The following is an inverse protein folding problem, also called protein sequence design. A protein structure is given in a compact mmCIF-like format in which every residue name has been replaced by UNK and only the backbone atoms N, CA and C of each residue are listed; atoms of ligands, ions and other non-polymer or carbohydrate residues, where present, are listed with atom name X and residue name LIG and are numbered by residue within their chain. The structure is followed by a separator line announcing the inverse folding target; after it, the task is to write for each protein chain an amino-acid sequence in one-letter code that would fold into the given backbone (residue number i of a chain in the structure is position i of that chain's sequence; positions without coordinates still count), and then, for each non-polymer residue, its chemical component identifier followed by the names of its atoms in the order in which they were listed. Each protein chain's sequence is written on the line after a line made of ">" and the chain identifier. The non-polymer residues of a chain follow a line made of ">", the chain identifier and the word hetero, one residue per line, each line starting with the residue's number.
data_IF_039317661059
#
_entry.id   IF_039317661059
#
_cell.length_a   1.000
_cell.length_b   1.000
_cell.length_c   1.000
_cell.angle_alpha   90.00
_cell.angle_beta   90.00
_cell.angle_gamma   90.00
#
_symmetry.space_group_name_H-M   'P 1'
#
loop_
_entity.id
_entity.type
_entity.pdbx_description
1 polymer ?
#
# COMPACT_ATOMS: atom_id res chain seq x y z
N UNK A 1 20.91 -12.64 -5.48
CA UNK A 1 19.92 -11.52 -4.90
C UNK A 1 20.66 -11.29 -3.54
N UNK A 2 19.99 -10.01 -2.87
CA UNK A 2 20.51 -9.57 -1.57
C UNK A 2 19.96 -10.25 -0.55
N UNK A 3 20.88 -10.70 0.65
CA UNK A 3 20.38 -11.81 1.46
C UNK A 3 18.90 -11.27 1.83
N UNK A 4 18.36 -12.25 2.77
CA UNK A 4 17.28 -12.06 2.93
C UNK A 4 17.39 -12.11 4.31
N UNK A 5 17.21 -10.39 5.21
CA UNK A 5 17.19 -10.00 6.51
C UNK A 5 15.57 -10.55 7.37
N UNK A 6 15.85 -10.94 8.34
CA UNK A 6 14.32 -11.08 9.52
C UNK A 6 14.92 -10.18 10.17
N UNK A 7 14.17 -8.67 9.83
CA UNK A 7 14.08 -8.20 11.32
C UNK A 7 13.52 -8.79 12.52
N UNK A 8 14.13 -8.53 13.75
CA UNK A 8 13.77 -9.29 15.33
C UNK A 8 13.04 -8.42 15.83
N UNK A 9 13.02 -8.55 17.36
CA UNK A 9 12.21 -7.91 17.93
C UNK A 9 12.32 -6.47 18.28
N UNK A 10 13.47 -6.03 18.51
CA UNK A 10 13.94 -4.84 18.56
C UNK A 10 13.68 -3.58 17.58
N UNK A 11 14.24 -4.02 16.56
CA UNK A 11 13.68 -3.29 15.12
C UNK A 11 12.12 -3.32 15.27
N UNK A 12 11.46 -4.33 15.04
CA UNK A 12 10.35 -4.43 15.10
C UNK A 12 9.19 -3.27 16.32
N UNK A 13 10.19 -3.45 17.39
CA UNK A 13 9.60 -1.92 18.40
C UNK A 13 10.12 -0.70 17.76
N UNK A 14 11.27 -0.65 17.33
CA UNK A 14 11.82 0.51 16.94
C UNK A 14 10.92 1.12 15.54
N UNK A 15 10.25 0.37 14.73
CA UNK A 15 9.50 0.52 13.19
C UNK A 15 7.95 0.82 14.17
N UNK A 16 7.53 -0.06 15.22
CA UNK A 16 6.74 0.52 16.14
C UNK A 16 6.19 1.69 16.68
N UNK A 17 7.08 2.06 17.46
CA UNK A 17 7.42 3.27 17.84
C UNK A 17 7.46 4.56 17.05
N UNK A 18 7.96 4.46 15.64
CA UNK A 18 7.97 5.32 15.07
C UNK A 18 6.65 5.62 14.02
N UNK A 19 6.20 4.30 14.18
CA UNK A 19 4.43 4.42 13.18
C UNK A 19 3.59 5.32 14.05
N UNK A 20 4.01 4.97 15.93
CA UNK A 20 3.20 5.83 16.75
C UNK A 20 3.41 6.86 16.50
N UNK A 21 4.48 7.39 16.61
CA UNK A 21 4.66 8.52 16.69
C UNK A 21 4.66 9.92 15.71
N UNK A 22 4.25 8.81 14.57
CA UNK A 22 3.80 9.79 12.91
C UNK A 22 2.28 9.28 13.00
N UNK A 23 1.58 9.11 14.08
CA UNK A 23 0.41 9.02 13.87
C UNK A 23 -0.64 7.71 13.80
N UNK A 24 0.08 6.83 13.22
CA UNK A 24 -0.49 5.33 13.01
C UNK A 24 -0.92 4.97 14.60
N UNK A 25 -2.08 3.80 14.08
CA UNK A 25 -2.50 3.30 15.23
C UNK A 25 -2.14 1.76 15.04
N UNK A 26 -2.24 0.96 16.15
CA UNK A 26 -2.09 -0.54 15.42
C UNK A 26 -3.06 -1.10 15.09
N UNK A 27 -3.42 -1.89 14.80
CA UNK A 27 -4.84 -2.30 14.37
C UNK A 27 -4.76 -3.99 14.92
N UNK A 28 -6.02 -3.62 16.09
CA UNK A 28 -6.12 -4.31 17.43
C UNK A 28 -6.54 -6.31 16.15
N UNK A 29 -6.60 -7.34 17.23
CA UNK A 29 -7.12 -8.57 16.57
C UNK A 29 -8.69 -8.24 16.34
N UNK A 30 -8.94 -7.79 16.41
CA UNK A 30 -10.70 -7.47 17.02
C UNK A 30 -11.16 -6.76 15.50
N UNK A 31 -10.57 -5.68 15.03
CA UNK A 31 -10.25 -4.83 14.03
C UNK A 31 -10.16 -5.79 12.87
N UNK A 32 -9.03 -6.52 12.89
CA UNK A 32 -8.50 -7.58 11.83
C UNK A 32 -9.62 -8.22 11.71
N UNK A 33 -10.00 -9.08 12.45
CA UNK A 33 -10.88 -10.20 12.32
C UNK A 33 -12.39 -9.46 11.89
N UNK A 34 -13.06 -8.34 12.45
CA UNK A 34 -14.24 -7.53 11.39
C UNK A 34 -13.70 -7.19 9.85
N UNK A 35 -12.45 -6.94 9.77
CA UNK A 35 -12.08 -6.65 8.33
C UNK A 35 -12.66 -7.75 7.55
N UNK A 36 -11.52 -8.68 7.92
CA UNK A 36 -11.56 -10.43 7.16
C UNK A 36 -12.80 -10.83 6.91
N UNK A 37 -13.90 -10.46 8.46
CA UNK A 37 -15.50 -11.35 8.14
C UNK A 37 -16.37 -10.27 7.43
N UNK A 38 -16.13 -9.05 7.49
CA UNK A 38 -16.77 -8.10 6.42
C UNK A 38 -16.20 -8.69 5.09
N UNK A 39 -15.27 -9.07 4.84
CA UNK A 39 -14.94 -9.19 3.49
C UNK A 39 -15.38 -10.87 3.36
N UNK A 40 -15.84 -11.79 3.75
CA UNK A 40 -15.96 -13.57 3.82
C UNK A 40 -15.06 -13.88 2.83
N UNK A 41 -13.16 -13.50 3.14
CA UNK A 41 -12.34 -13.87 2.50
C UNK A 41 -12.14 -14.68 3.47
N UNK A 42 -11.28 -16.50 2.87
CA UNK A 42 -10.37 -17.41 3.10
C UNK A 42 -9.04 -17.11 2.45
N UNK A 43 -7.98 -17.27 3.55
CA UNK A 43 -6.69 -16.86 2.95
C UNK A 43 -6.39 -18.02 1.89
N UNK A 44 -5.72 -17.77 0.67
CA UNK A 44 -4.41 -18.98 -0.25
C UNK A 44 -4.17 -19.84 0.81
N UNK A 45 -3.43 -19.61 2.11
CA UNK A 45 -2.71 -20.44 2.75
C UNK A 45 -3.48 -20.70 4.26
N UNK A 46 -2.69 -21.80 5.33
CA UNK A 46 -2.87 -21.84 6.36
C UNK A 46 -2.06 -20.84 7.56
N UNK A 47 -2.94 -19.94 8.32
CA UNK A 47 -1.85 -18.76 8.71
C UNK A 47 -2.01 -18.89 9.64
N UNK A 48 -0.50 -19.55 10.56
CA UNK A 48 -0.40 -19.20 12.32
C UNK A 48 0.25 -17.98 12.27
N UNK A 49 -1.05 -17.80 13.75
CA UNK A 49 -0.57 -15.92 14.07
C UNK A 49 -1.19 -14.91 12.97
N UNK A 50 -1.41 -14.02 13.64
CA UNK A 50 -1.74 -12.81 13.06
C UNK A 50 -0.53 -11.79 12.59
N UNK A 51 -0.53 -11.30 11.36
CA UNK A 51 0.79 -10.51 11.40
C UNK A 51 0.03 -8.82 12.25
N UNK A 52 1.12 -8.35 12.81
CA UNK A 52 1.07 -6.96 13.14
C UNK A 52 1.05 -5.92 11.85
N UNK A 53 -0.10 -4.98 11.86
CA UNK A 53 -0.90 -4.16 11.24
C UNK A 53 -0.56 -3.05 11.93
N UNK A 54 -0.70 -1.55 11.04
CA UNK A 54 -0.79 -0.27 11.44
C UNK A 54 -1.60 0.36 10.41
N UNK A 55 -2.44 1.46 11.24
CA UNK A 55 -3.46 2.50 10.62
C UNK A 55 -3.64 3.13 10.70
N UNK A 56 -3.04 4.59 9.58
CA UNK A 56 -3.21 5.74 9.47
C UNK A 56 -4.58 5.91 9.41
N UNK A 57 -5.41 7.13 10.00
CA UNK A 57 -6.93 7.68 9.38
C UNK A 57 -6.88 9.16 9.39
N UNK A 58 -7.59 9.54 8.17
CA UNK A 58 -7.64 11.30 8.31
C UNK A 58 -9.04 11.44 8.87
N UNK A 59 -8.93 12.35 9.67
CA UNK A 59 -10.53 12.97 10.77
C UNK A 59 -11.61 13.30 8.93
N UNK A 60 -10.78 14.22 8.15
CA UNK A 60 -11.58 14.62 7.12
C UNK A 60 -12.24 14.21 5.57
N UNK A 61 -11.68 13.15 5.48
CA UNK A 61 -12.02 11.84 4.68
C UNK A 61 -11.13 10.13 4.89
N UNK A 62 -12.03 9.21 4.11
CA UNK A 62 -12.45 8.27 4.02
C UNK A 62 -10.95 6.91 3.99
N UNK A 63 -10.13 7.76 3.17
CA UNK A 63 -8.78 7.27 3.25
C UNK A 63 -7.96 7.28 4.34
N UNK A 64 -7.55 5.84 4.20
CA UNK A 64 -6.66 5.16 5.39
C UNK A 64 -5.14 4.58 4.61
N UNK A 65 -4.46 4.62 4.99
CA UNK A 65 -3.11 4.39 5.23
C UNK A 65 -3.18 3.19 5.80
N UNK A 66 -2.62 1.63 5.81
CA UNK A 66 -2.63 0.67 6.42
C UNK A 66 -1.02 -0.05 5.87
N UNK A 67 -0.35 -0.21 6.91
CA UNK A 67 0.35 -0.61 6.63
C UNK A 67 0.65 -2.14 7.54
N UNK A 68 1.15 -3.01 6.84
CA UNK A 68 1.42 -4.82 7.01
C UNK A 68 2.78 -4.90 7.36
N UNK A 69 3.43 -5.37 8.56
CA UNK A 69 4.33 -5.88 9.21
C UNK A 69 4.32 -7.33 8.68
N UNK A 70 5.43 -7.92 8.73
CA UNK A 70 5.57 -9.74 8.17
C UNK A 70 5.44 -10.14 10.14
N UNK A 71 5.98 -9.47 11.61
CA UNK A 71 5.50 -9.70 12.49
C UNK A 71 4.95 -10.04 13.26
N UNK A 72 4.92 -11.43 13.95
CA UNK A 72 3.49 -11.93 14.61
C UNK A 72 4.40 -11.76 16.27
N UNK A 73 3.26 -10.73 16.72
CA UNK A 73 3.89 -10.77 18.29
C UNK A 73 3.67 -11.58 19.05
N UNK A 74 2.94 -12.24 19.05
CA UNK A 74 2.21 -13.45 19.86
C UNK A 74 3.57 -14.77 20.15
N UNK A 75 4.26 -14.52 18.87
CA UNK A 75 5.46 -15.64 18.60
C UNK A 75 7.10 -14.81 19.07
N UNK A 76 6.60 -13.25 19.05
CA UNK A 76 8.31 -12.61 18.54
C UNK A 76 9.14 -12.94 17.76
N UNK A 77 7.99 -13.36 16.75
CA UNK A 77 8.85 -13.56 15.25
C UNK A 77 8.50 -12.91 13.69
N UNK A 78 9.14 -13.33 13.04
CA UNK A 78 8.77 -12.45 11.82
C UNK A 78 8.70 -14.11 10.61
N UNK A 79 7.41 -13.96 10.44
CA UNK A 79 6.82 -14.76 9.47
C UNK A 79 7.73 -15.28 8.02
N UNK A 80 8.63 -16.16 8.20
CA UNK A 80 9.79 -15.91 6.87
C UNK A 80 9.67 -15.52 5.22
N UNK A 81 8.24 -16.18 4.81
CA UNK A 81 7.55 -16.45 3.69
C UNK A 81 7.22 -15.05 3.45
N UNK A 82 6.60 -14.04 3.99
CA UNK A 82 5.48 -12.62 3.74
C UNK A 82 6.14 -11.63 3.75
N UNK A 83 5.98 -10.79 2.62
CA UNK A 83 6.35 -9.56 2.20
C UNK A 83 5.90 -8.29 3.32
N UNK A 84 6.76 -7.37 3.99
CA UNK A 84 5.97 -6.01 4.01
C UNK A 84 5.34 -5.50 3.08
N UNK A 85 4.34 -4.42 3.24
CA UNK A 85 3.34 -3.65 2.57
C UNK A 85 3.00 -2.76 3.05
N UNK A 86 2.62 -1.34 1.94
CA UNK A 86 1.64 -0.49 2.30
C UNK A 86 0.59 -0.72 1.48
N UNK A 87 -0.71 -0.08 1.78
CA UNK A 87 -1.30 0.37 1.32
C UNK A 87 -2.74 0.91 1.35
N UNK A 88 -3.04 1.85 0.64
CA UNK A 88 -4.10 3.39 0.44
C UNK A 88 -5.48 2.39 0.68
N UNK A 89 -6.44 2.43 1.38
CA UNK A 89 -7.89 1.96 1.19
C UNK A 89 -9.06 3.12 1.66
N UNK A 90 -10.49 3.11 1.30
CA UNK A 90 -11.43 3.44 1.54
C UNK A 90 -11.94 2.57 2.07
N UNK A 91 -12.57 2.26 3.14
CA UNK A 91 -13.48 1.69 3.97
C UNK A 91 -12.67 0.60 3.72
N UNK A 92 -13.10 -0.57 3.31
CA UNK A 92 -12.65 -2.29 3.44
C UNK A 92 -12.31 -1.94 2.07
N UNK A 93 -12.74 -0.86 0.75
CA UNK A 93 -11.85 -1.15 -0.62
C UNK A 93 -10.34 -0.79 -0.69
N UNK A 94 -9.29 -2.07 -0.82
CA UNK A 94 -8.38 -1.05 -0.88
C UNK A 94 -8.38 -0.60 -2.37
N UNK A 95 -7.55 0.81 -2.66
CA UNK A 95 -7.84 1.63 -3.48
C UNK A 95 -6.11 1.57 -4.38
N UNK A 96 -5.15 1.26 -3.31
CA UNK A 96 -3.47 1.40 -4.07
C UNK A 96 -2.83 0.33 -3.20
N UNK A 97 -1.82 -0.29 -3.72
CA UNK A 97 -1.21 -1.11 -3.25
C UNK A 97 0.13 -0.80 -3.56
N UNK A 98 1.32 -0.69 -2.34
CA UNK A 98 2.55 -0.31 -3.21
C UNK A 98 3.08 -1.67 -2.97
N UNK A 99 4.43 -2.00 -4.27
CA UNK A 99 5.35 -3.21 -4.31
C UNK A 99 5.35 -3.92 -3.27
N UNK A 100 5.40 -5.13 -2.95
CA UNK A 100 5.90 -5.82 -1.59
C UNK A 100 6.89 -5.26 -1.27
N UNK A 101 7.53 -4.75 -0.27
CA UNK A 101 8.52 -4.83 0.18
C UNK A 101 9.48 -6.05 0.74
N UNK A 102 10.66 -6.43 0.06
CA UNK A 102 11.57 -7.34 0.15
C UNK A 102 12.12 -7.42 1.39
N UNK A 103 12.43 -8.33 2.14
CA UNK A 103 13.12 -8.12 3.34
C UNK A 103 14.72 -8.40 3.20
N UNK A 104 15.58 -6.91 2.94
CA UNK A 104 16.50 -6.75 2.58
C UNK A 104 17.19 -5.73 3.96
N UNK A 105 18.25 -5.61 4.12
CA UNK A 105 18.71 -4.66 5.30
C UNK A 105 18.05 -3.61 5.38
N UNK A 106 17.55 -2.73 4.40
CA UNK A 106 16.75 -1.47 4.35
C UNK A 106 15.40 -1.44 4.27
N UNK A 107 15.03 -2.88 4.61
CA UNK A 107 13.43 -3.02 4.33
C UNK A 107 12.65 -2.21 5.47
N UNK A 108 12.90 -1.88 6.22
CA UNK A 108 12.30 -1.21 7.28
C UNK A 108 12.52 0.18 7.41
N UNK A 109 13.36 0.87 6.84
CA UNK A 109 13.83 2.28 6.29
C UNK A 109 12.81 2.41 4.96
N UNK A 110 12.80 1.65 4.28
CA UNK A 110 12.05 1.79 3.40
C UNK A 110 10.28 1.51 3.51
N UNK A 111 10.10 0.58 4.94
CA UNK A 111 8.85 0.67 4.96
C UNK A 111 8.20 1.85 5.55
N UNK A 112 9.07 2.49 6.76
CA UNK A 112 9.09 3.82 7.29
C UNK A 112 8.90 5.27 5.86
N UNK A 113 9.54 5.38 4.65
CA UNK A 113 9.53 6.24 3.44
C UNK A 113 8.17 5.25 3.11
N UNK A 114 7.99 4.63 2.58
CA UNK A 114 6.26 4.49 2.19
C UNK A 114 5.47 4.93 2.80
N UNK A 115 4.92 4.53 3.92
CA UNK A 115 4.36 4.72 5.56
C UNK A 115 4.04 6.22 5.11
N UNK A 116 4.99 6.87 5.41
CA UNK A 116 5.39 8.36 5.20
C UNK A 116 4.70 9.11 4.00
N UNK A 117 5.39 8.15 2.94
CA UNK A 117 4.07 9.11 1.59
C UNK A 117 3.10 8.90 1.54
N UNK A 118 2.46 7.60 2.05
CA UNK A 118 1.18 7.12 1.54
C UNK A 118 0.15 7.70 2.63
N UNK A 119 1.05 8.35 4.10
CA UNK A 119 0.57 9.03 4.68
C UNK A 119 0.46 10.25 4.04
N UNK A 120 0.97 10.83 4.03
CA UNK A 120 1.50 12.51 2.41
C UNK A 120 0.27 12.64 1.85
N UNK A 121 0.02 11.41 0.78
CA UNK A 121 -0.98 11.28 0.30
C UNK A 121 -2.46 11.20 0.82
N UNK A 122 -2.03 10.72 1.59
CA UNK A 122 -3.68 10.73 2.61
C UNK A 122 -4.19 12.29 2.96
N UNK A 123 -3.04 12.47 3.63
CA UNK A 123 -3.01 13.85 4.14
C UNK A 123 -3.63 14.89 3.04
N UNK A 124 -2.95 14.88 2.18
CA UNK A 124 -3.14 15.47 0.92
C UNK A 124 -4.15 15.55 -0.09
N UNK A 125 -5.14 14.94 0.19
CA UNK A 125 -6.19 14.28 -0.90
C UNK A 125 -6.68 15.50 -1.56
N UNK A 126 -5.91 15.54 -2.96
CA UNK A 126 -6.26 16.29 -3.67
C UNK A 126 -7.59 16.90 -4.00
N UNK A 127 -8.37 17.88 -4.51
CA UNK A 127 -9.73 18.35 -4.82
C UNK A 127 -9.20 18.91 -6.31
N UNK A 128 -10.20 18.10 -7.14
CA UNK A 128 -10.59 18.91 -8.44
C UNK A 128 -10.83 20.43 -8.46
N UNK A 129 -10.38 20.77 -9.28
CA UNK A 129 -9.97 22.10 -9.77
C UNK A 129 -11.49 22.96 -10.22
N UNK A 130 -12.44 22.13 -10.71
CA UNK A 130 -13.41 22.61 -10.92
C UNK A 130 -14.47 22.83 -10.31
N UNK A 131 -14.66 21.39 -9.30
CA UNK A 131 -15.88 21.07 -8.61
C UNK A 131 -15.69 21.38 -7.37
N UNK A 132 -14.29 21.65 -6.74
CA UNK A 132 -13.31 21.08 -5.49
C UNK A 132 -13.77 19.90 -5.18
N UNK A 133 -14.46 18.60 -5.27
CA UNK A 133 -14.75 17.78 -4.41
C UNK A 133 -13.50 16.76 -4.49
N UNK A 134 -13.11 16.04 -3.36
CA UNK A 134 -12.16 15.07 -3.42
C UNK A 134 -11.95 13.83 -4.45
N UNK A 135 -10.34 13.87 -5.12
CA UNK A 135 -10.80 13.30 -6.41
C UNK A 135 -10.27 11.52 -5.88
N UNK A 136 -10.92 11.00 -6.57
CA UNK A 136 -10.91 9.56 -6.25
C UNK A 136 -9.71 8.72 -7.30
N UNK A 137 -9.31 7.60 -6.15
CA UNK A 137 -7.98 6.47 -7.31
C UNK A 137 -8.61 5.71 -8.15
N UNK A 138 -8.50 5.37 -8.89
CA UNK A 138 -8.71 4.47 -10.47
C UNK A 138 -7.29 3.70 -10.84
N UNK A 139 -7.49 2.64 -11.44
CA UNK A 139 -6.45 2.13 -11.55
C UNK A 139 -6.14 1.55 -13.48
N UNK A 140 -5.42 2.24 -13.63
CA UNK A 140 -4.84 2.99 -15.34
C UNK A 140 -4.25 1.22 -15.81
N UNK A 141 -4.35 1.78 -17.00
CA UNK A 141 -3.46 0.31 -18.02
C UNK A 141 -2.39 -0.94 -17.55
N UNK A 142 -1.33 -0.17 -16.66
CA UNK A 142 -0.58 -0.90 -15.74
C UNK A 142 -0.87 -1.37 -14.72
N UNK A 143 -0.43 -2.51 -14.81
CA UNK A 143 -1.25 -3.52 -13.48
C UNK A 143 -0.80 -3.00 -12.11
N UNK A 144 -0.17 -1.89 -11.95
CA UNK A 144 -0.32 -1.05 -10.47
C UNK A 144 -0.16 0.27 -10.62
N UNK A 145 -0.57 0.51 -12.16
CA UNK A 145 -0.81 2.00 -12.69
C UNK A 145 -1.84 2.50 -12.05
N UNK A 146 -1.73 3.49 -10.86
CA UNK A 146 -3.09 4.30 -10.51
C UNK A 146 -2.94 5.83 -10.95
N UNK A 147 -4.17 6.88 -10.96
CA UNK A 147 -4.16 8.03 -11.64
C UNK A 147 -5.87 8.42 -10.77
N UNK A 148 -5.85 9.75 -10.45
CA UNK A 148 -6.93 10.56 -9.52
C UNK A 148 -7.90 10.97 -10.81
N UNK A 149 -9.48 10.84 -10.18
CA UNK A 149 -10.40 10.85 -10.98
C UNK A 149 -11.39 11.91 -10.32
N UNK A 150 -12.00 13.22 -10.85
CA UNK A 150 -13.20 13.21 -10.61
C UNK A 150 -14.27 12.75 -11.51
N UNK A 151 -15.56 12.30 -10.54
CA UNK A 151 -16.60 11.63 -11.25
C UNK A 151 -17.47 12.36 -11.25
N UNK A 152 -18.19 13.82 -11.02
CA UNK A 152 -18.92 14.82 -10.54
C UNK A 152 -19.27 15.49 -12.07
N UNK A 153 -19.13 14.98 -12.99
CA UNK A 153 -19.28 15.46 -14.49
C UNK A 153 -20.59 16.65 -14.19
N UNK A 154 -21.65 16.54 -13.15
CA UNK A 154 -22.76 17.40 -13.68
C UNK A 154 -22.12 18.68 -13.07
N UNK A 155 -21.03 19.07 -11.91
CA UNK A 155 -20.77 19.61 -11.61
C UNK A 155 -19.20 20.63 -12.83
N UNK A 156 -19.09 19.98 -13.97
CA UNK A 156 -17.63 20.21 -14.98
C UNK A 156 -18.78 21.23 -15.76
N UNK A 157 -18.05 21.96 -16.45
CA UNK A 157 -18.50 23.05 -17.54
C UNK A 157 -18.71 22.13 -18.80
N UNK A 158 -17.98 21.23 -19.06
CA UNK A 158 -17.87 20.36 -20.37
C UNK A 158 -18.85 18.86 -20.10
N UNK A 159 -19.06 18.80 -19.15
CA UNK A 159 -20.19 17.62 -18.58
C UNK A 159 -18.79 16.33 -18.76
N UNK A 160 -17.72 16.82 -18.78
CA UNK A 160 -16.21 15.56 -18.45
C UNK A 160 -15.96 14.88 -17.30
N UNK A 161 -15.49 13.91 -17.49
CA UNK A 161 -14.57 13.44 -16.44
C UNK A 161 -13.30 14.13 -16.61
N UNK A 162 -12.50 14.92 -15.21
CA UNK A 162 -11.58 15.23 -15.37
C UNK A 162 -10.61 14.07 -14.63
N UNK A 163 -9.67 14.14 -15.21
CA UNK A 163 -8.26 12.56 -14.72
C UNK A 163 -6.94 13.56 -14.58
N UNK A 164 -6.60 13.29 -13.29
CA UNK A 164 -5.10 14.16 -12.99
C UNK A 164 -3.83 13.12 -12.64
N UNK A 165 -2.26 13.48 -12.94
CA UNK A 165 -1.73 12.02 -12.24
C UNK A 165 -1.96 12.00 -11.12
N UNK A 166 -1.34 10.59 -10.42
CA UNK A 166 -1.40 10.44 -9.19
C UNK A 166 -0.68 11.11 -8.39
N UNK A 167 0.29 12.34 -8.58
CA UNK A 167 1.36 12.66 -8.18
C UNK A 167 0.47 14.47 -7.92
N UNK A 168 -0.62 14.85 -8.47
CA UNK A 168 -0.95 15.89 -8.14
C UNK A 168 -1.11 16.61 -6.39
N UNK A 169 -0.95 17.40 -6.40
CA UNK A 169 -0.75 18.34 -5.01
C UNK A 169 0.22 17.43 -3.88
N UNK A 170 1.08 16.56 -4.27
CA UNK A 170 1.96 16.06 -3.47
C UNK A 170 2.87 17.54 -3.01
N UNK A 171 3.58 17.05 -1.80
CA UNK A 171 4.96 17.63 -1.34
C UNK A 171 6.27 17.57 -2.58
N UNK A 172 6.73 18.12 -2.68
CA UNK A 172 7.92 18.61 -3.49
C UNK A 172 9.36 17.27 -2.78
N UNK A 173 9.06 16.79 -1.31
CA UNK A 173 10.40 16.51 -0.43
C UNK A 173 9.52 14.73 -0.87
N UNK A 174 8.12 14.94 -1.09
CA UNK A 174 7.79 13.27 -1.25
C UNK A 174 8.03 12.79 -2.58
N UNK A 175 7.97 13.88 -3.43
CA UNK A 175 8.43 13.63 -5.02
C UNK A 175 9.50 12.99 -5.55
N UNK A 176 10.11 14.18 -4.93
CA UNK A 176 12.23 13.61 -4.82
C UNK A 176 12.20 12.27 -4.46
N UNK A 177 11.48 11.37 -3.23
CA UNK A 177 11.71 10.33 -3.14
C UNK A 177 11.31 9.28 -4.15
N UNK A 178 10.22 9.71 -4.76
CA UNK A 178 9.12 9.21 -5.31
C UNK A 178 9.80 9.17 -6.85
N UNK A 179 10.55 9.65 -7.33
CA UNK A 179 11.58 10.06 -8.74
C UNK A 179 12.69 9.00 -8.89
N UNK A 180 13.26 9.10 -7.61
CA UNK A 180 15.10 8.46 -7.51
C UNK A 180 14.20 6.71 -8.16
N UNK A 181 13.08 6.52 -6.84
CA UNK A 181 12.56 5.19 -7.09
C UNK A 181 12.19 4.93 -8.81
N UNK A 182 11.26 5.29 -9.03
CA UNK A 182 10.79 5.55 -10.19
C UNK A 182 11.57 5.32 -11.50
N UNK A 183 13.16 6.27 -11.27
CA UNK A 183 13.89 5.94 -12.10
C UNK A 183 14.94 4.82 -11.98
N UNK A 184 15.31 4.26 -10.60
CA UNK A 184 15.83 3.14 -10.37
C UNK A 184 15.08 1.86 -10.69
N UNK A 185 13.59 1.82 -10.58
CA UNK A 185 13.05 0.89 -11.21
C UNK A 185 13.10 0.73 -12.79
N UNK A 186 12.93 1.92 -13.25
CA UNK A 186 13.05 2.03 -14.75
C UNK A 186 14.49 1.67 -15.51
N UNK A 187 15.28 1.90 -14.94
CA UNK A 187 16.62 1.12 -15.18
C UNK A 187 16.58 -0.42 -15.24
N UNK A 188 15.91 -0.99 -13.81
CA UNK A 188 15.94 -2.61 -13.31
C UNK A 188 14.85 -3.24 -14.61
N UNK A 189 14.07 -2.77 -14.86
CA UNK A 189 13.07 -2.96 -15.85
C UNK A 189 13.77 -3.39 -17.24
N UNK A 190 14.14 -2.18 -17.78
CA UNK A 190 15.17 -2.03 -18.84
C UNK A 190 16.55 -3.16 -18.85
N UNK A 191 16.99 -3.38 -17.96
CA UNK A 191 17.92 -4.34 -17.75
C UNK A 191 17.08 -5.91 -17.29
N UNK A 192 16.14 -6.16 -17.39
CA UNK A 192 15.38 -7.26 -17.29
C UNK A 192 14.88 -7.67 -18.68
N UNK A 193 13.99 -6.48 -19.35
CA UNK A 193 13.72 -6.85 -20.68
C UNK A 193 14.81 -7.16 -21.87
N UNK A 194 16.02 -6.46 -21.34
CA UNK A 194 17.23 -6.83 -22.45
C UNK A 194 17.58 -8.32 -22.09
N UNK A 195 16.90 -8.77 -20.71
CA UNK A 195 17.36 -10.35 -20.54
C UNK A 195 16.12 -11.45 -20.92
N UNK A 196 15.28 -10.88 -21.80
CA UNK A 196 14.14 -11.66 -22.12
C UNK A 196 12.80 -11.51 -21.16
N UNK A 197 13.49 -11.21 -19.86
CA UNK A 197 12.56 -11.54 -18.73
C UNK A 197 11.10 -10.27 -18.84
N UNK A 198 10.13 -10.60 -18.22
CA UNK A 198 8.55 -9.89 -18.25
C UNK A 198 8.68 -9.79 -17.44
N UNK A 199 8.89 -8.18 -16.50
CA UNK A 199 8.81 -7.95 -15.55
C UNK A 199 6.95 -7.63 -14.87
N UNK A 200 7.07 -7.82 -13.98
CA UNK A 200 5.66 -8.13 -13.20
C UNK A 200 4.90 -9.38 -12.92
N UNK A 201 5.37 -10.49 -14.03
CA UNK A 201 5.00 -11.71 -14.12
C UNK A 201 4.34 -12.53 -12.95
N UNK A 202 5.11 -12.33 -11.86
CA UNK A 202 4.98 -12.74 -10.42
C UNK A 202 3.48 -12.30 -10.06
N UNK A 203 2.62 -11.22 -10.62
CA UNK A 203 1.80 -10.81 -9.39
C UNK A 203 1.09 -11.50 -10.24
N UNK A 204 1.05 -11.49 -11.47
CA UNK A 204 -0.05 -12.87 -12.28
C UNK A 204 -0.34 -14.08 -11.91
N UNK A 205 0.67 -14.69 -11.17
CA UNK A 205 0.79 -15.90 -10.50
C UNK A 205 0.67 -15.95 -9.09
N UNK A 206 -0.02 -15.24 -8.52
CA UNK A 206 0.12 -15.06 -6.86
C UNK A 206 -1.32 -15.54 -6.68
N UNK A 207 -1.77 -16.67 -5.95
CA UNK A 207 -2.69 -16.76 -5.30
C UNK A 207 -2.85 -15.73 -4.49
N UNK A 208 -4.74 -15.52 -5.12
CA UNK A 208 -5.02 -14.22 -4.48
C UNK A 208 -6.49 -15.43 -3.25
N UNK A 209 -6.84 -14.10 -1.81
CA UNK A 209 -7.47 -14.55 -1.26
C UNK A 209 -9.23 -14.88 -2.10
N UNK A 210 -9.66 -15.85 -1.80
CA UNK A 210 -10.78 -16.22 -2.13
C UNK A 210 -12.46 -15.85 -1.60
N UNK A 211 -13.09 -15.44 -1.48
CA UNK A 211 -14.72 -15.46 -1.24
C UNK A 211 -15.18 -16.68 -0.55
N UNK A 212 -15.67 -16.94 0.66
CA UNK A 212 -15.79 -18.34 1.26
C UNK A 212 -16.43 -18.92 0.49
N UNK A 213 -17.49 -18.61 -0.55
CA UNK A 213 -18.18 -19.49 -1.16
C UNK A 213 -17.27 -20.21 -2.44
N UNK A 214 -15.92 -19.55 -2.87
CA UNK A 214 -15.31 -20.28 -3.77
C UNK A 214 -14.65 -21.38 -3.20
N UNK A 215 -14.18 -21.44 -2.21
CA UNK A 215 -13.49 -22.81 -1.66
C UNK A 215 -14.17 -24.16 -1.34
N UNK A 216 -15.13 -24.01 -1.47
CA UNK A 216 -15.67 -25.50 -1.71
C UNK A 216 -15.18 -26.22 -2.46
#
# INVERSE_FOLDING_TARGET
>A
MPKQVLFGQKEFHELSAFLIQNGFQKITPHQKHISLWRQRLVPPRKTHGSETGFVYSHPDHNWKVVVWTSFVEPTGKPKPQDNIWVLIKENDLALYFRPPIRRTEFALERLQTYALIAKTRVLVRPCCDECRKYLDIKKGKGLRSRYLVCNNINKHPDKKIRTYNWDKDMPEEALVILRDEREARAKYWKAQRAKGKIPGKAILIRKKWKPAEEVK
#
